data_IF_413215879888
#
_entry.id   IF_413215879888
#
_cell.length_a   1.000
_cell.length_b   1.000
_cell.length_c   1.000
_cell.angle_alpha   90.00
_cell.angle_beta   90.00
_cell.angle_gamma   90.00
#
_symmetry.space_group_name_H-M   'P 1'
#
loop_
_entity.id
_entity.type
_entity.pdbx_description
1 polymer ?
#
# COMPACT_ATOMS: atom_id res chain seq x y z
N UNK A 1 -30.43 12.85 -8.54
CA UNK A 1 -28.92 12.49 -8.35
C UNK A 1 -28.41 11.78 -6.82
N UNK A 2 -29.44 13.29 -5.64
CA UNK A 2 -28.94 12.43 -4.66
C UNK A 2 -30.00 11.08 -3.85
N UNK A 3 -31.07 11.27 -4.95
CA UNK A 3 -32.13 9.85 -4.26
C UNK A 3 -31.13 8.69 -5.02
N UNK A 4 -30.67 8.29 -6.22
CA UNK A 4 -30.06 7.45 -6.79
C UNK A 4 -28.70 7.20 -5.56
N UNK A 5 -28.07 8.04 -5.15
CA UNK A 5 -27.02 7.87 -4.09
C UNK A 5 -27.20 7.18 -3.00
N UNK A 6 -28.56 7.30 -2.50
CA UNK A 6 -28.68 6.90 -0.85
C UNK A 6 -29.09 5.42 -1.21
N UNK A 7 -29.65 4.85 -2.47
CA UNK A 7 -29.93 3.12 -2.37
C UNK A 7 -28.62 2.63 -2.72
N UNK A 8 -27.74 3.44 -2.64
CA UNK A 8 -26.36 2.18 -2.88
C UNK A 8 -25.58 2.07 -1.41
N UNK A 9 -26.18 2.74 -0.14
CA UNK A 9 -25.47 2.13 0.70
C UNK A 9 -25.54 0.40 1.46
N UNK A 10 -26.55 -0.42 0.98
CA UNK A 10 -26.76 -1.92 0.75
C UNK A 10 -26.15 -2.52 -0.02
N UNK A 11 -25.11 -1.85 -0.48
CA UNK A 11 -24.84 -3.09 -1.97
C UNK A 11 -23.76 -3.26 -1.95
N UNK A 12 -22.35 -2.99 -1.06
CA UNK A 12 -21.25 -3.32 -1.13
C UNK A 12 -20.77 -4.49 -0.31
N UNK A 13 -20.54 -5.92 -0.93
CA UNK A 13 -20.18 -7.01 -0.69
C UNK A 13 -19.33 -6.94 0.50
N UNK A 14 -19.61 -7.30 1.93
CA UNK A 14 -18.31 -7.44 2.99
C UNK A 14 -17.03 -7.66 2.07
N UNK A 15 -16.42 -7.35 2.65
CA UNK A 15 -14.83 -7.84 2.28
C UNK A 15 -14.43 -8.98 2.04
N UNK A 16 -13.76 -9.72 1.58
CA UNK A 16 -13.79 -10.72 1.12
C UNK A 16 -12.72 -11.15 2.29
N UNK A 17 -13.06 -12.25 2.42
CA UNK A 17 -11.98 -12.71 4.13
C UNK A 17 -10.68 -13.04 3.59
N UNK A 18 -9.72 -12.19 4.11
CA UNK A 18 -8.62 -12.47 3.56
C UNK A 18 -7.57 -13.42 4.47
N UNK A 19 -8.51 -14.90 4.04
CA UNK A 19 -7.44 -16.06 4.23
C UNK A 19 -6.25 -16.31 3.19
N UNK A 20 -5.20 -16.49 3.91
CA UNK A 20 -3.75 -17.04 2.93
C UNK A 20 -3.55 -18.74 3.06
N UNK A 21 -4.52 -19.38 3.61
CA UNK A 21 -5.03 -21.07 3.60
C UNK A 21 -6.24 -20.86 3.41
N UNK A 22 -6.19 -22.36 3.31
CA UNK A 22 -7.64 -23.27 3.28
C UNK A 22 -7.95 -24.54 3.64
N UNK A 23 -8.84 -25.31 3.31
CA UNK A 23 -8.86 -26.52 3.05
C UNK A 23 -7.93 -27.44 2.60
N UNK A 24 -7.81 -26.88 1.42
CA UNK A 24 -7.12 -27.21 0.06
C UNK A 24 -5.47 -27.16 -0.31
N UNK A 25 -5.30 -25.40 1.06
CA UNK A 25 -4.20 -25.41 1.29
C UNK A 25 -3.32 -24.52 2.29
N UNK A 26 -3.61 -25.18 3.41
CA UNK A 26 -3.80 -25.32 4.80
C UNK A 26 -2.64 -24.68 5.54
N UNK A 27 -1.27 -24.71 4.79
CA UNK A 27 -0.24 -23.90 4.62
C UNK A 27 0.55 -22.89 3.79
N UNK A 28 0.76 -21.62 4.43
CA UNK A 28 1.20 -20.72 3.32
C UNK A 28 2.60 -20.62 4.12
N UNK A 29 3.43 -20.59 3.37
CA UNK A 29 4.89 -19.65 3.64
C UNK A 29 5.18 -18.29 2.93
N UNK A 30 5.62 -17.56 3.16
CA UNK A 30 6.35 -16.36 2.33
C UNK A 30 7.60 -16.81 2.09
N UNK A 31 7.67 -16.09 0.80
CA UNK A 31 8.46 -16.05 -0.19
C UNK A 31 8.61 -14.69 -1.14
N UNK A 32 9.71 -14.59 -1.44
CA UNK A 32 9.86 -13.31 -2.05
C UNK A 32 9.93 -13.36 -3.68
N UNK A 33 9.48 -12.90 -4.34
CA UNK A 33 9.22 -12.41 -5.43
C UNK A 33 10.31 -12.02 -6.50
N UNK A 34 10.76 -12.79 -7.64
CA UNK A 34 11.56 -12.25 -8.27
C UNK A 34 11.19 -10.98 -8.15
N UNK A 35 10.52 -10.71 -8.81
CA UNK A 35 10.94 -8.57 -9.23
C UNK A 35 11.41 -8.21 -7.60
N UNK A 36 10.73 -9.00 -6.18
CA UNK A 36 11.05 -8.40 -5.00
C UNK A 36 12.50 -8.71 -4.66
N UNK A 37 13.37 -9.77 -5.48
CA UNK A 37 14.64 -9.71 -5.37
C UNK A 37 15.63 -8.94 -6.59
N UNK A 38 14.68 -8.51 -7.66
CA UNK A 38 15.16 -7.81 -8.30
C UNK A 38 15.88 -6.53 -8.17
N UNK A 39 14.64 -5.66 -7.16
CA UNK A 39 14.15 -4.79 -6.64
C UNK A 39 15.90 -4.58 -5.36
N UNK A 40 15.86 -5.34 -4.51
CA UNK A 40 17.03 -5.47 -3.58
C UNK A 40 18.16 -5.45 -4.21
N UNK A 41 18.46 -5.97 -5.30
CA UNK A 41 19.64 -5.88 -5.80
C UNK A 41 19.78 -4.26 -6.99
N UNK A 42 18.98 -3.67 -6.98
CA UNK A 42 19.10 -2.62 -7.83
C UNK A 42 19.42 -1.84 -6.67
N UNK A 43 18.56 -1.78 -5.13
CA UNK A 43 18.88 -1.02 -4.14
C UNK A 43 20.24 -1.09 -3.72
N UNK A 44 20.90 -2.25 -3.76
CA UNK A 44 21.98 -2.82 -3.06
C UNK A 44 23.70 -2.01 -4.09
N UNK A 45 23.06 -2.05 -5.23
CA UNK A 45 24.04 -2.05 -6.78
C UNK A 45 24.18 -0.27 -6.87
N UNK A 46 23.46 0.26 -6.73
CA UNK A 46 23.08 1.65 -6.97
C UNK A 46 23.33 2.69 -5.80
N UNK A 47 23.41 3.79 -6.23
CA UNK A 47 23.23 4.90 -5.04
C UNK A 47 22.04 5.31 -4.23
N UNK A 48 21.08 4.29 -4.05
CA UNK A 48 19.75 4.46 -3.60
C UNK A 48 19.75 4.69 -2.27
N UNK A 49 20.50 4.56 -1.49
CA UNK A 49 20.39 5.37 0.19
C UNK A 49 20.88 6.77 -0.15
N UNK A 50 21.68 6.85 -1.00
CA UNK A 50 22.40 8.42 -1.18
C UNK A 50 21.80 9.68 -1.84
N UNK A 51 20.87 9.36 -2.79
CA UNK A 51 20.05 9.84 -3.86
C UNK A 51 19.11 10.65 -2.96
N UNK A 52 19.29 12.30 -2.94
CA UNK A 52 18.06 12.80 -2.39
C UNK A 52 17.98 13.85 -3.21
N UNK A 53 16.48 14.66 -3.01
CA UNK A 53 16.21 15.93 -3.31
C UNK A 53 15.74 16.80 -2.77
N UNK A 54 16.07 18.41 -2.74
CA UNK A 54 15.40 18.93 -1.73
C UNK A 54 14.12 20.14 -2.89
N UNK A 55 12.82 20.40 -2.36
CA UNK A 55 12.04 21.04 -2.79
C UNK A 55 11.60 21.84 -2.40
N UNK A 56 11.03 23.17 -2.66
CA UNK A 56 10.28 24.00 -2.13
C UNK A 56 9.20 23.26 -1.95
N UNK A 57 7.96 23.97 -0.47
CA UNK A 57 6.52 23.43 -1.09
C UNK A 57 5.77 24.49 -0.14
N UNK A 58 4.75 24.91 -0.53
CA UNK A 58 3.49 25.46 0.23
C UNK A 58 2.52 24.74 0.85
N UNK A 59 2.28 24.54 2.08
CA UNK A 59 1.27 24.04 2.67
C UNK A 59 -0.38 24.30 2.28
N UNK A 60 -1.06 24.12 2.72
CA UNK A 60 -2.37 24.62 2.27
C UNK A 60 -2.86 25.93 3.26
N UNK A 61 -2.08 25.86 4.56
CA UNK A 61 -2.11 27.21 5.46
C UNK A 61 -0.86 27.72 4.96
N UNK A 62 -0.36 28.43 3.63
CA UNK A 62 0.40 29.15 3.44
C UNK A 62 1.94 29.06 3.90
N UNK A 63 2.36 28.26 4.58
CA UNK A 63 3.44 28.07 5.72
C UNK A 63 4.25 27.78 4.26
N UNK A 64 5.71 28.09 4.04
CA UNK A 64 6.88 27.34 3.67
C UNK A 64 7.74 26.71 3.91
N UNK A 65 7.21 25.66 3.49
CA UNK A 65 9.05 24.14 3.77
C UNK A 65 9.54 23.73 2.75
N UNK A 66 10.70 22.75 3.41
CA UNK A 66 11.59 22.35 2.60
C UNK A 66 11.91 20.91 2.63
N UNK A 67 11.04 20.35 1.49
CA UNK A 67 10.69 18.88 1.82
C UNK A 67 11.99 18.01 0.90
N UNK A 68 12.40 16.93 1.81
CA UNK A 68 13.49 16.53 1.40
C UNK A 68 12.92 14.82 0.84
N UNK A 69 13.09 14.71 -0.19
CA UNK A 69 12.83 13.46 -1.24
C UNK A 69 14.14 12.77 -1.16
N UNK A 70 13.38 10.99 -0.66
CA UNK A 70 14.42 10.19 -0.46
C UNK A 70 13.80 9.02 -0.95
N UNK A 71 14.83 7.81 -1.81
CA UNK A 71 13.84 6.69 -2.19
C UNK A 71 13.22 5.87 -0.67
N UNK A 72 12.73 4.82 -1.12
CA UNK A 72 12.08 4.08 0.20
C UNK A 72 13.53 3.12 0.64
N UNK A 73 13.18 3.03 2.13
CA UNK A 73 14.22 1.71 2.62
C UNK A 73 14.95 2.95 2.68
N UNK A 74 15.37 4.22 3.36
CA UNK A 74 16.55 5.12 3.80
C UNK A 74 16.39 5.47 5.51
N UNK A 75 15.80 5.06 5.74
CA UNK A 75 15.97 5.27 7.94
C UNK A 75 15.93 3.56 8.21
N UNK A 76 17.05 3.71 9.54
CA UNK A 76 16.75 2.43 10.61
C UNK A 76 15.96 2.09 10.76
N UNK A 77 15.72 0.72 10.74
CA UNK A 77 14.50 -0.11 11.52
C UNK A 77 13.81 0.33 12.77
N UNK A 78 12.36 0.40 13.85
CA UNK A 78 12.24 0.51 15.02
C UNK A 78 12.91 -0.72 15.26
N UNK A 79 13.07 -0.71 16.69
CA UNK A 79 13.71 -1.76 17.68
C UNK A 79 12.62 -3.32 17.57
N UNK A 80 11.52 -3.32 17.40
CA UNK A 80 10.81 -4.21 16.82
C UNK A 80 10.06 -4.48 15.90
N UNK A 81 10.63 -3.61 14.84
CA UNK A 81 10.98 -4.08 13.35
C UNK A 81 10.97 -5.68 13.01
N UNK A 82 10.70 -6.38 12.33
CA UNK A 82 11.26 -7.79 11.99
C UNK A 82 11.69 -8.85 13.09
N UNK A 83 10.76 -8.65 14.43
CA UNK A 83 10.88 -9.24 15.81
C UNK A 83 9.50 -10.39 15.33
N UNK A 84 9.82 -11.12 15.63
CA UNK A 84 8.43 -12.48 15.24
C UNK A 84 7.58 -11.84 16.48
N UNK A 85 6.23 -12.36 16.04
CA UNK A 85 5.16 -12.54 17.05
C UNK A 85 4.13 -13.73 16.42
N UNK A 86 3.94 -14.86 17.02
CA UNK A 86 3.19 -15.50 17.07
C UNK A 86 2.04 -15.74 17.39
N UNK A 87 1.15 -15.74 17.08
CA UNK A 87 -0.84 -16.07 17.58
C UNK A 87 -0.94 -17.44 16.68
N UNK A 88 -2.06 -18.16 17.70
CA UNK A 88 -2.26 -19.23 17.77
C UNK A 88 -3.76 -20.04 17.96
N UNK A 89 -4.68 -20.66 17.15
CA UNK A 89 -5.75 -21.20 17.69
C UNK A 89 -5.56 -22.84 18.04
N UNK A 90 -5.65 -23.02 19.39
CA UNK A 90 -5.76 -24.45 19.53
C UNK A 90 -6.92 -24.95 19.63
N UNK A 91 -7.87 -24.71 19.44
CA UNK A 91 -9.26 -25.09 19.14
C UNK A 91 -9.15 -26.36 18.36
N UNK A 92 -8.06 -27.54 18.43
CA UNK A 92 -7.76 -28.44 17.71
C UNK A 92 -9.31 -29.31 16.90
N UNK A 93 -10.46 -29.41 17.67
CA UNK A 93 -11.48 -30.10 17.49
C UNK A 93 -12.31 -29.28 15.89
N UNK A 94 -12.28 -28.21 16.40
CA UNK A 94 -12.89 -27.47 15.23
C UNK A 94 -11.91 -27.13 13.87
N UNK A 95 -10.18 -27.69 14.10
CA UNK A 95 -9.52 -27.84 12.97
C UNK A 95 -9.40 -29.22 11.95
N UNK A 96 -8.54 -29.15 10.88
CA UNK A 96 -8.41 -29.90 10.11
C UNK A 96 -7.50 -30.63 11.07
N UNK A 97 -7.65 -32.36 10.86
CA UNK A 97 -6.68 -33.13 11.51
C UNK A 97 -6.29 -32.97 12.71
N UNK A 98 -6.98 -32.40 13.56
CA UNK A 98 -6.85 -31.63 14.79
C UNK A 98 -5.54 -31.14 15.34
N UNK A 99 -5.34 -30.41 14.17
CA UNK A 99 -3.78 -29.39 14.11
C UNK A 99 -3.86 -27.99 14.61
N UNK A 100 -2.74 -27.65 15.20
CA UNK A 100 -2.90 -26.33 15.99
C UNK A 100 -2.93 -24.93 14.64
N UNK A 101 -3.56 -23.59 14.55
CA UNK A 101 -3.53 -22.72 13.15
C UNK A 101 -2.85 -21.63 13.70
N UNK A 102 -1.84 -21.33 13.56
CA UNK A 102 -0.79 -20.43 13.80
C UNK A 102 -0.04 -19.40 12.67
N UNK A 103 -0.35 -18.06 13.05
CA UNK A 103 0.03 -16.82 12.03
C UNK A 103 1.30 -17.09 13.02
N UNK A 104 2.72 -16.92 12.52
CA UNK A 104 3.88 -16.95 12.42
C UNK A 104 4.48 -15.65 11.68
N UNK A 105 4.51 -14.36 12.34
CA UNK A 105 4.45 -13.14 11.39
C UNK A 105 5.38 -12.14 12.01
N UNK A 106 6.18 -11.15 11.36
CA UNK A 106 7.49 -10.65 11.74
C UNK A 106 6.53 -9.02 11.64
N UNK A 107 6.85 -8.53 13.16
CA UNK A 107 6.38 -7.35 13.19
C UNK A 107 6.95 -6.44 12.47
N UNK A 108 5.71 -4.93 11.88
CA UNK A 108 6.52 -3.82 11.14
C UNK A 108 6.00 -2.41 11.70
N UNK A 109 6.37 -1.85 11.40
CA UNK A 109 6.18 -0.08 11.69
C UNK A 109 5.19 0.52 10.33
N UNK A 110 5.61 -0.40 9.28
CA UNK A 110 4.81 -0.06 8.53
C UNK A 110 5.52 1.17 7.53
N UNK A 111 6.76 1.88 7.80
CA UNK A 111 7.38 3.22 7.09
C UNK A 111 7.99 2.93 6.16
N UNK A 112 7.36 3.53 5.10
CA UNK A 112 8.15 3.78 3.88
C UNK A 112 9.78 3.61 3.75
N UNK A 113 9.93 4.68 4.77
CA UNK A 113 11.52 5.16 4.69
C UNK A 113 12.76 3.86 5.96
N UNK A 114 11.53 2.93 6.64
CA UNK A 114 12.37 1.80 7.36
C UNK A 114 13.03 1.19 6.47
N UNK A 115 13.75 0.31 6.49
CA UNK A 115 15.30 -0.33 5.75
C UNK A 115 14.21 -2.01 5.58
N UNK A 116 14.01 -1.84 6.73
CA UNK A 116 12.97 -3.75 6.79
C UNK A 116 11.32 -2.99 6.51
N UNK A 117 10.60 -2.50 6.54
CA UNK A 117 9.42 -2.59 6.36
C UNK A 117 9.12 -2.13 5.14
N UNK A 118 9.36 -0.87 4.57
CA UNK A 118 9.01 -0.61 3.23
C UNK A 118 8.66 -1.94 1.99
N UNK A 119 9.39 -2.55 1.51
CA UNK A 119 9.17 -3.81 0.14
C UNK A 119 8.26 -4.74 0.73
N UNK A 120 7.68 -5.09 1.62
CA UNK A 120 6.93 -6.34 1.98
C UNK A 120 5.79 -5.92 3.33
N UNK A 121 5.69 -5.26 3.53
CA UNK A 121 4.53 -4.43 4.58
C UNK A 121 4.16 -2.94 4.23
N UNK A 122 4.87 -1.91 3.84
CA UNK A 122 4.36 -0.75 3.15
C UNK A 122 4.06 -0.73 1.73
N UNK A 123 4.43 -1.05 0.92
CA UNK A 123 4.20 -1.48 -0.46
C UNK A 123 3.38 -2.28 -0.94
N UNK A 124 3.28 -3.23 -0.16
CA UNK A 124 2.08 -4.38 0.05
C UNK A 124 0.92 -3.83 -0.07
N UNK A 125 0.77 -2.86 1.24
CA UNK A 125 -0.21 -2.76 1.87
C UNK A 125 -0.66 -1.15 1.35
N UNK A 126 -0.06 -0.36 1.13
CA UNK A 126 -0.04 0.90 -0.07
C UNK A 126 -0.83 0.63 -1.19
N UNK A 127 -0.07 -0.57 -2.03
CA UNK A 127 -0.33 -1.10 -3.18
C UNK A 127 -1.84 -1.69 -3.19
N UNK A 128 -2.11 -2.81 -2.07
CA UNK A 128 -3.32 -3.05 -1.95
C UNK A 128 -4.69 -2.28 -2.08
N UNK A 129 -4.36 -1.20 -0.61
CA UNK A 129 -5.10 -0.15 -0.58
C UNK A 129 -5.38 0.57 -1.87
N UNK A 130 -4.75 1.17 -2.62
CA UNK A 130 -4.79 2.10 -3.67
C UNK A 130 -5.49 0.86 -4.85
N UNK A 131 -5.08 -0.28 -5.41
CA UNK A 131 -5.64 -0.95 -6.26
C UNK A 131 -7.12 -0.79 -5.77
N UNK A 132 -7.65 -1.27 -4.35
CA UNK A 132 -9.36 -1.43 -3.75
C UNK A 132 -9.91 -0.47 -3.85
N UNK A 133 -9.36 0.83 -3.79
CA UNK A 133 -10.05 2.18 -4.17
C UNK A 133 -10.22 2.11 -5.65
N UNK A 134 -9.23 1.91 -6.07
CA UNK A 134 -9.51 2.03 -7.77
C UNK A 134 -10.20 1.10 -8.61
N UNK A 135 -10.56 0.33 -8.05
CA UNK A 135 -11.55 -1.06 -7.97
C UNK A 135 -12.80 -1.14 -7.60
N UNK A 136 -13.12 0.13 -6.27
CA UNK A 136 -14.16 0.05 -6.23
C UNK A 136 -14.94 1.42 -6.94
N UNK A 137 -13.88 2.48 -7.41
CA UNK A 137 -14.08 3.20 -8.15
C UNK A 137 -14.62 2.96 -9.77
N UNK A 138 -13.96 1.76 -10.20
CA UNK A 138 -14.37 1.09 -11.23
C UNK A 138 -15.94 0.50 -11.67
N UNK A 139 -16.16 -0.27 -10.03
CA UNK A 139 -17.38 -0.94 -9.84
C UNK A 139 -18.76 0.18 -9.58
N UNK A 140 -18.24 1.06 -9.12
CA UNK A 140 -19.48 2.49 -9.14
C UNK A 140 -19.83 3.11 -10.18
N UNK A 141 -18.68 2.92 -11.26
CA UNK A 141 -18.75 3.65 -12.55
C UNK A 141 -19.59 2.47 -13.40
N UNK A 142 -19.19 1.39 -13.26
CA UNK A 142 -20.07 0.16 -13.98
C UNK A 142 -21.66 0.59 -13.60
N UNK A 143 -22.06 0.44 -12.32
CA UNK A 143 -23.13 0.40 -11.65
C UNK A 143 -24.00 1.81 -12.03
N UNK A 144 -23.68 2.63 -12.08
CA UNK A 144 -24.07 4.20 -13.02
C UNK A 144 -24.63 3.86 -14.10
N UNK A 145 -23.96 2.59 -15.31
CA UNK A 145 -24.08 2.74 -16.49
C UNK A 145 -22.87 3.59 -16.89
N UNK A 146 -21.80 4.30 -16.58
CA UNK A 146 -20.47 4.58 -17.30
C UNK A 146 -19.73 3.80 -17.60
N UNK A 147 -19.95 3.31 -18.82
CA UNK A 147 -19.07 2.19 -19.15
C UNK A 147 -18.10 2.71 -20.23
N UNK A 148 -18.04 3.59 -20.48
CA UNK A 148 -16.83 4.59 -21.57
C UNK A 148 -15.76 5.13 -20.43
N UNK A 149 -14.67 4.96 -21.13
CA UNK A 149 -13.24 5.02 -20.12
C UNK A 149 -13.00 4.66 -18.50
N UNK A 150 -13.97 3.54 -18.51
CA UNK A 150 -14.02 3.18 -17.20
C UNK A 150 -13.04 1.79 -16.69
N UNK A 151 -11.43 1.86 -17.62
CA UNK A 151 -11.12 0.73 -17.42
C UNK A 151 -9.61 1.70 -16.92
N UNK A 152 -9.24 1.91 -15.72
CA UNK A 152 -7.54 2.94 -15.14
C UNK A 152 -6.78 2.58 -16.14
N UNK A 153 -5.68 3.44 -16.75
CA UNK A 153 -4.79 3.63 -17.41
C UNK A 153 -3.62 4.42 -16.74
N UNK A 154 -2.29 3.70 -17.32
CA UNK A 154 -1.30 4.33 -16.86
C UNK A 154 -0.60 5.67 -17.36
N UNK A 155 -0.22 6.52 -16.92
CA UNK A 155 0.00 7.91 -17.89
C UNK A 155 1.39 8.41 -17.04
N UNK A 156 2.59 8.49 -17.74
CA UNK A 156 3.43 9.54 -16.85
C UNK A 156 3.23 10.63 -17.36
N UNK A 157 3.76 11.73 -16.48
CA UNK A 157 3.42 12.81 -17.01
C UNK A 157 5.43 13.59 -16.25
N UNK A 158 5.59 14.06 -17.62
CA UNK A 158 7.04 14.67 -16.81
C UNK A 158 6.79 16.54 -17.53
N UNK A 159 7.60 16.82 -16.30
CA UNK A 159 7.60 18.40 -16.36
C UNK A 159 8.29 18.52 -17.65
N UNK A 160 9.04 20.30 -18.41
CA UNK A 160 9.33 20.71 -18.91
C UNK A 160 10.73 20.96 -17.64
N UNK A 161 11.89 21.29 -18.88
CA UNK A 161 13.34 21.85 -17.85
C UNK A 161 13.08 22.80 -16.93
N UNK A 162 12.29 23.86 -17.07
CA UNK A 162 12.28 25.04 -16.91
C UNK A 162 11.11 24.60 -15.34
N UNK A 163 10.51 24.03 -15.63
CA UNK A 163 9.72 23.34 -14.24
C UNK A 163 9.99 22.60 -13.51
N UNK A 164 11.09 21.56 -13.82
CA UNK A 164 11.55 20.33 -13.23
C UNK A 164 11.56 20.39 -11.74
N UNK A 165 12.21 21.69 -11.35
CA UNK A 165 12.68 21.77 -9.87
C UNK A 165 12.60 22.71 -9.29
N UNK A 166 10.91 22.79 -9.94
CA UNK A 166 10.26 24.30 -9.12
C UNK A 166 9.27 23.77 -7.94
N UNK A 167 8.76 24.70 -7.01
CA UNK A 167 7.94 24.37 -6.12
C UNK A 167 7.34 22.97 -6.29
N UNK A 168 7.13 22.33 -5.34
CA UNK A 168 6.48 20.32 -5.02
C UNK A 168 5.01 20.92 -5.45
N UNK A 169 4.24 21.92 -4.54
CA UNK A 169 2.93 21.97 -4.71
C UNK A 169 2.47 22.99 -6.23
N UNK A 170 3.03 23.54 -6.83
CA UNK A 170 3.01 23.92 -8.01
C UNK A 170 3.14 22.76 -9.21
N UNK A 171 4.34 22.17 -9.14
CA UNK A 171 4.53 21.03 -10.17
C UNK A 171 3.65 20.36 -10.26
N UNK A 172 3.17 20.10 -8.69
CA UNK A 172 1.76 19.05 -8.63
C UNK A 172 0.17 19.54 -9.27
N UNK A 173 0.37 21.46 -9.52
CA UNK A 173 -0.66 21.79 -9.79
C UNK A 173 -0.79 21.54 -11.20
N UNK A 174 0.37 22.15 -11.85
CA UNK A 174 0.52 22.17 -13.49
C UNK A 174 0.43 20.68 -14.18
N UNK A 175 1.13 19.79 -13.25
CA UNK A 175 0.61 18.39 -13.35
C UNK A 175 -0.67 17.82 -13.60
N UNK A 176 -1.66 18.33 -12.70
CA UNK A 176 -3.13 18.07 -12.39
C UNK A 176 -4.29 18.76 -13.88
N UNK A 177 -3.16 20.21 -14.15
CA UNK A 177 -3.91 20.71 -15.09
C UNK A 177 -3.69 20.10 -16.32
N UNK A 178 -2.55 19.41 -16.89
CA UNK A 178 -2.06 18.88 -18.12
C UNK A 178 -3.39 17.71 -17.91
N UNK A 179 -3.03 16.89 -17.15
CA UNK A 179 -3.98 15.75 -17.02
C UNK A 179 -5.81 15.90 -17.39
N UNK A 180 -6.14 16.90 -16.54
CA UNK A 180 -7.22 17.47 -16.93
C UNK A 180 -7.47 17.52 -18.14
N UNK A 181 -6.39 19.18 -18.86
CA UNK A 181 -6.65 18.96 -20.44
C UNK A 181 -6.32 18.03 -21.27
N UNK A 182 -5.95 16.52 -20.72
CA UNK A 182 -5.67 15.36 -21.63
C UNK A 182 -6.78 14.41 -21.29
N UNK A 183 -7.49 15.30 -21.23
CA UNK A 183 -8.98 14.31 -20.71
C UNK A 183 -9.43 13.27 -19.46
N UNK A 184 -8.41 13.45 -18.68
CA UNK A 184 -7.85 12.36 -17.09
C UNK A 184 -8.62 13.17 -16.41
N UNK A 185 -9.87 12.28 -16.04
CA UNK A 185 -11.08 13.07 -14.81
C UNK A 185 -10.58 12.44 -13.59
N UNK A 186 -10.16 11.54 -12.81
CA UNK A 186 -9.36 11.46 -11.53
C UNK A 186 -8.23 10.24 -11.79
N UNK A 187 -7.37 9.87 -10.44
CA UNK A 187 -7.04 9.11 -10.46
C UNK A 187 -5.69 9.36 -8.90
N UNK A 188 -4.84 8.18 -9.24
CA UNK A 188 -4.00 7.98 -8.34
C UNK A 188 -2.52 8.93 -9.27
N UNK A 189 -2.13 9.80 -7.95
CA UNK A 189 -0.79 10.16 -8.69
C UNK A 189 0.53 10.10 -7.90
N UNK A 190 1.04 9.60 -8.36
CA UNK A 190 2.49 9.03 -7.45
C UNK A 190 3.79 10.15 -7.84
N UNK A 191 4.38 10.21 -6.97
CA UNK A 191 5.68 11.53 -7.31
C UNK A 191 6.71 10.66 -7.44
N UNK A 192 7.73 11.23 -8.65
CA UNK A 192 8.93 9.39 -8.42
C UNK A 192 10.26 11.12 -8.96
N UNK A 193 11.07 11.54 -7.86
CA UNK A 193 11.96 12.26 -7.67
C UNK A 193 12.84 11.97 -8.94
N UNK A 194 13.31 10.88 -8.71
CA UNK A 194 13.89 10.27 -9.27
C UNK A 194 13.76 9.33 -10.48
N UNK A 195 15.16 9.16 -11.09
CA UNK A 195 14.76 7.61 -12.59
C UNK A 195 16.41 7.11 -12.08
N UNK A 196 16.29 5.93 -12.45
CA UNK A 196 17.10 5.23 -12.82
C UNK A 196 17.68 5.35 -14.11
N UNK A 197 18.85 5.29 -14.18
CA UNK A 197 20.29 5.71 -15.22
C UNK A 197 20.42 4.36 -14.94
N UNK A 198 19.87 2.82 -15.91
CA UNK A 198 20.28 1.51 -16.11
C UNK A 198 21.50 1.31 -16.84
N UNK A 199 22.09 2.37 -17.59
CA UNK A 199 23.82 2.16 -17.56
C UNK A 199 24.79 2.03 -17.10
N UNK A 200 24.27 3.10 -16.18
CA UNK A 200 25.26 3.70 -14.89
C UNK A 200 25.12 3.07 -13.55
N UNK A 201 23.67 1.96 -13.28
CA UNK A 201 23.24 1.89 -11.90
C UNK A 201 23.20 2.74 -11.34
N UNK A 202 22.78 4.02 -11.40
CA UNK A 202 22.72 5.07 -10.71
C UNK A 202 21.42 5.98 -10.92
N UNK A 203 21.09 6.12 -9.56
CA UNK A 203 19.57 7.75 -9.29
C UNK A 203 20.37 8.72 -9.89
N UNK A 204 19.01 9.33 -10.69
CA UNK A 204 19.43 10.64 -10.77
C UNK A 204 18.22 11.56 -10.44
N UNK A 205 18.36 12.69 -10.06
CA UNK A 205 17.35 13.85 -9.92
C UNK A 205 16.66 14.13 -11.65
N UNK A 206 15.08 12.93 -11.60
CA UNK A 206 14.41 13.50 -12.76
C UNK A 206 13.40 13.34 -12.79
N UNK A 207 12.56 14.67 -11.64
CA UNK A 207 11.37 14.81 -11.44
C UNK A 207 10.54 14.71 -12.29
N UNK A 208 9.31 13.35 -12.23
CA UNK A 208 8.21 13.12 -12.89
C UNK A 208 6.91 12.70 -11.97
N UNK A 209 5.61 12.50 -12.30
CA UNK A 209 5.06 11.60 -12.05
C UNK A 209 4.41 10.44 -12.58
N UNK A 210 3.99 9.37 -12.12
CA UNK A 210 3.02 8.42 -12.00
C UNK A 210 1.72 8.74 -11.98
N UNK A 211 0.83 8.53 -12.61
CA UNK A 211 -0.44 8.39 -12.48
C UNK A 211 -1.38 7.26 -13.35
N UNK A 212 -2.11 6.28 -12.30
CA UNK A 212 -3.09 5.33 -12.51
C UNK A 212 -4.34 6.45 -12.51
N UNK A 213 -5.01 6.17 -13.32
CA UNK A 213 -6.57 7.06 -13.22
C UNK A 213 -7.59 6.57 -14.71
N UNK A 214 -8.68 7.67 -14.98
CA UNK A 214 -9.87 7.14 -15.41
C UNK A 214 -9.75 8.16 -16.53
N UNK A 215 -9.96 8.27 -18.00
CA UNK A 215 -10.32 9.00 -18.71
C UNK A 215 -9.89 8.72 -20.10
N UNK A 216 -9.72 9.67 -21.17
CA UNK A 216 -9.38 9.63 -22.31
C UNK A 216 -8.17 10.09 -22.90
N UNK A 217 -7.12 9.38 -23.43
CA UNK A 217 -5.49 9.88 -23.90
C UNK A 217 -5.99 8.98 -25.08
N UNK A 218 -6.14 9.90 -26.78
CA UNK A 218 -5.72 9.40 -27.39
C UNK A 218 -4.21 7.90 -27.19
N UNK A 219 -4.60 6.79 -27.87
CA UNK A 219 -3.57 5.49 -28.07
C UNK A 219 -2.24 6.18 -28.65
N UNK A 220 -1.29 5.68 -27.94
CA UNK A 220 0.31 5.94 -27.55
C UNK A 220 0.94 7.24 -28.45
N UNK A 221 0.26 8.34 -27.87
CA UNK A 221 1.01 9.46 -28.51
C UNK A 221 1.78 10.29 -27.03
N UNK A 222 2.92 10.01 -27.43
CA UNK A 222 3.83 11.07 -26.36
C UNK A 222 3.21 12.42 -26.88
N UNK A 223 2.66 13.11 -26.33
CA UNK A 223 2.09 14.75 -26.06
C UNK A 223 2.78 15.60 -25.45
N UNK A 224 3.30 16.93 -26.18
CA UNK A 224 3.90 17.89 -25.52
C UNK A 224 2.81 18.84 -25.75
N UNK A 225 3.10 19.70 -24.47
CA UNK A 225 2.21 21.05 -24.31
C UNK A 225 3.14 21.96 -24.67
N UNK A 226 2.39 23.15 -25.29
CA UNK A 226 3.17 24.23 -25.67
C UNK A 226 4.13 25.14 -24.58
N UNK A 227 4.56 24.04 -23.29
CA UNK A 227 5.48 25.01 -22.44
C UNK A 227 6.50 23.52 -22.13
N UNK A 228 6.33 22.33 -22.91
CA UNK A 228 7.44 21.18 -22.84
C UNK A 228 7.43 20.36 -22.04
N UNK A 229 6.13 20.39 -21.37
CA UNK A 229 5.76 19.20 -20.60
C UNK A 229 5.27 18.17 -21.37
N UNK A 230 5.94 17.10 -20.88
CA UNK A 230 5.39 15.36 -21.54
C UNK A 230 4.60 14.68 -20.76
N UNK A 231 3.44 14.23 -21.45
CA UNK A 231 2.99 13.04 -21.58
C UNK A 231 2.56 11.80 -22.11
N UNK A 232 2.62 10.54 -21.73
CA UNK A 232 2.71 9.50 -22.16
C UNK A 232 1.75 8.88 -21.53
N UNK A 233 0.81 8.31 -22.25
CA UNK A 233 -0.16 7.01 -22.17
C UNK A 233 0.74 5.69 -21.91
N UNK A 234 0.51 4.94 -21.15
CA UNK A 234 0.99 3.67 -21.38
C UNK A 234 -0.31 2.30 -21.48
N UNK A 235 -0.92 3.04 -21.06
CA UNK A 235 -2.55 2.17 -21.59
C UNK A 235 -2.80 1.38 -20.49
N UNK A 236 -3.82 -0.16 -20.60
CA UNK A 236 -4.45 -0.43 -19.32
C UNK A 236 -3.46 -1.24 -19.22
N UNK A 237 -3.34 -1.50 -17.95
CA UNK A 237 -1.58 -2.70 -17.38
C UNK A 237 -3.02 -3.93 -17.02
N UNK A 238 -1.77 -5.00 -17.54
CA UNK A 238 -2.21 -6.66 -17.20
C UNK A 238 -2.74 -6.25 -14.98
N UNK A 239 -2.14 -6.45 -14.90
CA UNK A 239 -2.21 -6.03 -13.07
C UNK A 239 -1.97 -4.56 -12.24
N UNK A 240 -2.99 -4.34 -12.01
CA UNK A 240 -3.43 -2.92 -11.60
C UNK A 240 -1.95 -2.63 -9.74
N UNK A 241 -2.21 -3.85 -9.23
CA UNK A 241 -1.47 -3.80 -8.38
C UNK A 241 -0.27 -4.00 -8.20
N UNK A 242 0.31 -5.12 -9.38
CA UNK A 242 1.58 -5.24 -9.50
C UNK A 242 2.36 -3.83 -10.33
N UNK A 243 1.42 -3.01 -10.74
CA UNK A 243 1.77 -1.77 -11.59
C UNK A 243 2.04 -0.44 -10.51
N UNK A 244 1.26 -1.06 -9.33
CA UNK A 244 0.67 0.36 -8.77
C UNK A 244 2.18 -0.12 -7.48
N UNK A 245 2.33 -1.22 -7.48
CA UNK A 245 3.68 -2.07 -6.16
C UNK A 245 4.88 -1.54 -6.51
N UNK A 246 5.42 -1.26 -8.11
CA UNK A 246 6.64 -1.12 -9.12
C UNK A 246 6.33 0.57 -8.83
N UNK A 247 5.28 1.25 -8.77
CA UNK A 247 5.77 2.65 -9.01
C UNK A 247 6.27 3.30 -7.80
N UNK A 248 5.07 2.82 -6.44
CA UNK A 248 5.61 2.84 -5.62
C UNK A 248 6.77 2.33 -4.78
N UNK A 249 7.60 1.13 -5.27
CA UNK A 249 9.19 0.92 -4.94
C UNK A 249 9.95 2.21 -4.95
N UNK A 250 10.22 3.03 -6.11
CA UNK A 250 10.92 3.95 -5.85
C UNK A 250 10.20 5.05 -6.09
N UNK A 251 9.33 5.80 -5.49
CA UNK A 251 8.17 6.28 -5.53
C UNK A 251 9.12 7.99 -4.23
N UNK A 252 9.29 8.53 -4.62
CA UNK A 252 10.05 10.03 -3.47
C UNK A 252 8.56 9.46 -2.25
N UNK A 253 9.77 9.53 -1.18
CA UNK A 253 9.09 9.03 0.33
C UNK A 253 9.75 10.71 1.16
N UNK A 254 9.22 11.46 1.82
CA UNK A 254 9.42 12.34 2.73
C UNK A 254 8.94 12.52 4.08
N UNK A 255 9.28 12.74 5.13
CA UNK A 255 8.69 13.16 6.00
C UNK A 255 7.12 14.09 6.23
N UNK A 256 5.98 13.86 6.54
CA UNK A 256 4.64 14.25 6.87
C UNK A 256 4.25 14.49 5.54
N UNK A 257 4.75 14.07 4.04
CA UNK A 257 3.89 14.00 3.03
C UNK A 257 3.87 12.74 2.28
N UNK A 258 2.77 12.24 1.77
CA UNK A 258 1.89 10.88 1.32
C UNK A 258 3.14 10.78 -0.01
N UNK A 259 3.45 9.48 -0.59
CA UNK A 259 3.75 9.61 -1.49
C UNK A 259 2.71 9.17 -2.71
N UNK A 260 1.56 9.49 -2.44
CA UNK A 260 0.44 8.75 -3.18
C UNK A 260 -0.37 10.60 -3.09
N UNK A 261 -0.92 10.83 -4.17
CA UNK A 261 -2.22 11.72 -3.88
C UNK A 261 -3.39 11.20 -4.73
N UNK A 262 -4.57 11.18 -4.40
CA UNK A 262 -5.93 11.32 -5.08
C UNK A 262 -6.47 12.66 -5.42
N UNK A 263 -7.02 12.81 -6.81
CA UNK A 263 -7.08 13.72 -7.48
C UNK A 263 -8.12 13.29 -8.66
N UNK A 264 -8.96 14.43 -8.41
CA UNK A 264 -9.92 14.68 -9.69
C UNK A 264 -11.79 13.21 -8.93
N UNK A 265 -11.87 12.69 -9.41
CA UNK A 265 -13.28 12.44 -9.54
C UNK A 265 -13.09 11.12 -8.25
N UNK A 266 -11.56 10.37 -8.15
CA UNK A 266 -10.98 9.46 -7.07
C UNK A 266 -10.33 10.24 -5.48
N UNK A 267 -10.66 11.78 -5.83
CA UNK A 267 -10.03 12.21 -4.34
C UNK A 267 -10.71 12.54 -3.41
N UNK A 268 -10.26 12.86 -2.17
CA UNK A 268 -11.21 12.57 -1.40
C UNK A 268 -12.33 13.78 -0.84
N UNK A 269 -12.63 14.77 -1.77
CA UNK A 269 -13.59 15.47 -1.66
C UNK A 269 -14.17 15.42 -2.90
N UNK A 270 -14.30 14.22 -3.30
CA UNK A 270 -15.20 13.51 -4.91
C UNK A 270 -16.60 13.24 -4.24
N UNK A 271 -17.59 13.62 -4.88
CA UNK A 271 -19.27 12.77 -4.70
C UNK A 271 -18.94 11.37 -4.62
N UNK A 272 -17.95 10.75 -4.91
CA UNK A 272 -17.87 9.64 -4.87
C UNK A 272 -16.60 9.49 -3.65
N UNK A 273 -16.21 9.89 -2.84
CA UNK A 273 -15.41 9.94 -1.85
C UNK A 273 -15.72 8.76 -0.94
N UNK A 274 -17.33 8.77 -0.30
CA UNK A 274 -17.75 7.90 0.08
C UNK A 274 -17.43 6.17 0.28
N UNK A 275 -18.29 6.35 -1.44
CA UNK A 275 -18.38 5.04 -1.87
C UNK A 275 -17.39 4.03 -1.83
N UNK A 276 -16.16 4.99 -2.28
CA UNK A 276 -14.77 4.34 -2.88
C UNK A 276 -13.30 4.53 -1.36
N UNK A 277 -13.85 4.64 -0.28
CA UNK A 277 -13.15 4.33 0.93
C UNK A 277 -12.97 3.38 1.01
N UNK A 278 -11.88 2.95 1.46
CA UNK A 278 -11.12 2.15 1.92
C UNK A 278 -11.33 1.66 3.23
N UNK A 279 -11.74 1.51 4.02
CA UNK A 279 -11.52 0.75 5.53
C UNK A 279 -10.22 0.37 5.95
N UNK A 280 -10.10 0.75 7.00
CA UNK A 280 -8.93 0.62 7.89
C UNK A 280 -8.96 -1.01 7.84
N UNK A 281 -8.00 -1.90 7.87
CA UNK A 281 -8.04 -3.14 7.84
C UNK A 281 -7.37 -3.57 9.53
N UNK A 282 -8.56 -3.99 9.97
CA UNK A 282 -7.97 -4.39 11.60
C UNK A 282 -7.07 -5.50 11.16
N UNK A 283 -6.15 -5.62 12.43
CA UNK A 283 -5.44 -7.01 12.52
C UNK A 283 -6.94 -8.00 12.76
N UNK A 284 -6.31 -9.11 11.75
CA UNK A 284 -7.28 -10.59 11.54
C UNK A 284 -6.53 -11.50 12.80
N UNK A 285 -6.98 -11.39 13.89
CA UNK A 285 -7.23 -11.56 15.34
C UNK A 285 -7.76 -13.28 15.58
N UNK A 286 -8.57 -13.47 14.43
CA UNK A 286 -9.48 -14.52 14.50
C UNK A 286 -8.85 -15.66 13.52
N UNK A 287 -9.22 -16.82 13.90
CA UNK A 287 -8.66 -18.05 13.12
C UNK A 287 -9.74 -18.31 11.74
N UNK A 288 -8.45 -18.57 11.02
CA UNK A 288 -9.15 -18.53 9.14
C UNK A 288 -10.34 -19.95 9.13
N UNK A 289 -9.97 -20.78 10.36
CA UNK A 289 -10.89 -22.00 10.29
C UNK A 289 -12.06 -22.25 11.00
N UNK A 290 -11.74 -22.08 12.12
CA UNK A 290 -12.84 -22.14 13.02
C UNK A 290 -13.54 -20.50 13.79
N UNK A 291 -12.75 -19.37 13.19
CA UNK A 291 -13.24 -18.21 13.69
C UNK A 291 -13.24 -17.67 15.24
N UNK A 292 -12.29 -18.60 16.06
CA UNK A 292 -12.04 -18.54 17.20
C UNK A 292 -10.95 -17.19 17.58
N UNK A 293 -10.84 -16.44 18.41
CA UNK A 293 -9.50 -15.76 18.31
C UNK A 293 -8.40 -16.39 18.90
N UNK A 294 -7.43 -15.89 18.59
CA UNK A 294 -5.58 -16.52 18.22
C UNK A 294 -5.50 -15.71 19.88
N UNK A 295 -4.50 -16.34 20.33
CA UNK A 295 -3.58 -16.43 21.57
C UNK A 295 -2.27 -16.35 21.27
N UNK A 296 -1.44 -15.67 21.86
CA UNK A 296 -0.04 -15.60 21.64
C UNK A 296 0.76 -16.90 21.81
N UNK A 297 1.44 -17.49 21.50
CA UNK A 297 1.97 -19.02 21.34
C UNK A 297 3.33 -18.73 21.44
N UNK A 298 4.18 -19.86 21.28
CA UNK A 298 5.68 -20.11 22.18
C UNK A 298 5.63 -21.69 20.85
N UNK A 299 7.00 -21.44 20.49
CA UNK A 299 7.48 -22.88 20.13
C UNK A 299 8.39 -23.65 20.76
N UNK A 300 8.16 -24.99 21.20
CA UNK A 300 8.59 -25.79 22.35
C UNK A 300 9.22 -26.91 21.81
N UNK A 301 9.28 -27.57 20.85
CA UNK A 301 9.68 -28.44 20.25
C UNK A 301 11.31 -28.46 20.63
N UNK A 302 11.99 -29.82 21.38
CA UNK A 302 13.40 -29.47 21.59
C UNK A 302 14.73 -30.23 20.57
N UNK A 303 13.38 -30.80 19.05
CA UNK A 303 14.66 -31.33 18.41
C UNK A 303 14.71 -30.46 16.74
N UNK A 304 14.41 -29.39 17.18
CA UNK A 304 14.54 -28.10 16.19
C UNK A 304 14.58 -26.79 16.50
N UNK A 305 15.19 -26.11 15.94
CA UNK A 305 14.98 -25.10 16.25
C UNK A 305 13.70 -23.91 16.14
N UNK A 306 13.35 -23.12 16.58
CA UNK A 306 11.95 -22.22 16.09
C UNK A 306 12.05 -21.67 14.23
N UNK A 307 11.16 -21.88 13.84
CA UNK A 307 10.66 -21.37 12.59
C UNK A 307 11.32 -20.05 12.72
N UNK A 308 12.26 -19.74 11.17
CA UNK A 308 12.86 -18.73 11.01
C UNK A 308 12.26 -17.94 9.81
N UNK A 309 11.02 -18.13 9.05
CA UNK A 309 10.17 -17.79 8.36
C UNK A 309 9.07 -17.37 9.02
N UNK A 310 8.11 -16.07 8.27
CA UNK A 310 6.90 -16.00 8.48
C UNK A 310 5.95 -16.86 7.68
N UNK A 311 5.24 -17.43 8.56
CA UNK A 311 4.21 -18.58 7.82
C UNK A 311 3.17 -18.42 8.44
N UNK A 312 1.45 -19.03 7.85
CA UNK A 312 0.48 -19.33 8.16
C UNK A 312 -0.49 -20.17 7.75
N UNK A 313 -0.99 -21.46 9.00
CA UNK A 313 -1.61 -22.66 8.36
C UNK A 313 -1.50 -23.48 9.57
N UNK A 314 -2.04 -24.44 9.14
CA UNK A 314 -2.04 -25.59 10.14
C UNK A 314 -1.00 -26.39 10.45
N UNK A 315 -0.52 -27.02 12.04
CA UNK A 315 0.76 -27.43 12.28
C UNK A 315 0.31 -28.19 13.40
N UNK A 316 1.60 -29.13 13.28
CA UNK A 316 1.49 -30.07 14.68
C UNK A 316 1.07 -29.18 15.86
N UNK A 317 -0.05 -29.23 16.86
CA UNK A 317 -0.19 -28.64 18.08
C UNK A 317 1.10 -28.89 18.60
N UNK A 318 1.93 -30.59 18.76
CA UNK A 318 2.80 -30.60 19.99
C UNK A 318 4.06 -29.63 19.93
N UNK A 319 4.15 -29.17 18.55
CA UNK A 319 4.97 -28.22 18.77
C UNK A 319 5.02 -26.71 19.44
N UNK A 320 3.82 -26.17 19.56
CA UNK A 320 3.24 -25.20 20.02
C UNK A 320 2.87 -25.05 21.31
N UNK A 321 2.57 -24.38 22.16
CA UNK A 321 1.70 -23.85 23.15
C UNK A 321 1.42 -21.95 23.31
N UNK A 322 -0.11 -21.98 23.90
CA UNK A 322 -0.70 -20.79 24.16
C UNK A 322 0.35 -20.30 25.72
N UNK A 323 0.28 -19.06 25.32
CA UNK A 323 1.26 -18.20 26.76
C UNK A 323 -0.24 -17.71 27.73
N UNK A 324 -1.24 -17.45 26.83
CA UNK A 324 -1.89 -16.82 27.74
C UNK A 324 -3.77 -17.87 26.91
N UNK A 325 -4.73 -17.46 28.68
CA UNK A 325 -5.77 -17.93 27.94
C UNK A 325 -6.94 -17.11 26.89
N UNK A 326 -8.04 -17.32 26.25
CA UNK A 326 -8.63 -16.63 25.17
C UNK A 326 -9.51 -15.17 26.50
N UNK A 327 -9.48 -15.76 27.40
CA UNK A 327 -10.21 -14.92 28.51
C UNK A 327 -8.77 -13.66 29.14
N UNK A 328 -7.76 -14.31 29.25
CA UNK A 328 -6.68 -13.14 29.40
C UNK A 328 -6.72 -12.54 28.33
N UNK A 329 -6.31 -12.90 27.63
CA UNK A 329 -6.27 -11.91 26.01
C UNK A 329 -7.40 -10.62 25.86
N UNK A 330 -8.68 -11.32 25.74
CA UNK A 330 -9.75 -10.24 26.04
C UNK A 330 -9.97 -9.00 27.19
N UNK A 331 -9.21 -9.68 28.16
CA UNK A 331 -9.09 -8.72 29.38
C UNK A 331 -7.77 -7.39 29.19
N UNK A 332 -7.20 -7.95 28.44
CA UNK A 332 -6.22 -6.94 28.05
C UNK A 332 -6.24 -6.30 26.61
N UNK A 333 -6.95 -6.64 25.85
CA UNK A 333 -7.92 -6.11 24.67
C UNK A 333 -8.81 -4.57 25.21
N UNK A 334 -9.52 -4.91 26.30
CA UNK A 334 -10.03 -4.10 26.68
C UNK A 334 -9.47 -3.21 27.65
N UNK A 335 -8.46 -3.40 28.79
CA UNK A 335 -7.89 -2.88 29.39
C UNK A 335 -6.98 -1.63 28.16
N UNK A 336 -6.47 -2.18 27.24
CA UNK A 336 -5.36 -0.92 26.49
C UNK A 336 -6.61 0.04 25.54
N UNK A 337 -7.80 -0.55 25.13
CA UNK A 337 -8.88 0.22 24.75
C UNK A 337 -9.46 1.27 25.59
N UNK A 338 -9.53 0.86 26.91
CA UNK A 338 -9.70 1.49 28.12
C UNK A 338 -9.05 2.52 27.71
N UNK A 339 -7.47 2.23 28.01
CA UNK A 339 -6.34 3.26 28.15
C UNK A 339 -5.77 4.31 27.19
N UNK A 340 -6.55 3.74 25.77
CA UNK A 340 -6.57 4.73 24.92
C UNK A 340 -7.81 5.93 24.27
N UNK A 341 -8.89 5.45 25.47
CA UNK A 341 -9.86 6.09 25.40
C UNK A 341 -9.67 7.59 26.47
N UNK A 342 -8.95 7.11 27.53
CA UNK A 342 -8.53 7.84 28.09
C UNK A 342 -7.34 8.99 28.16
N UNK A 343 -6.75 8.73 27.18
CA UNK A 343 -5.45 9.73 26.15
C UNK A 343 -6.05 10.56 24.91
N UNK A 344 -7.06 10.43 24.48
CA UNK A 344 -8.13 11.21 23.79
C UNK A 344 -8.63 12.46 24.33
N UNK A 345 -8.51 13.11 25.63
CA UNK A 345 -8.93 14.19 26.37
C UNK A 345 -7.76 15.24 26.11
N UNK A 346 -6.82 14.90 26.19
CA UNK A 346 -5.48 16.08 26.38
C UNK A 346 -4.75 16.89 25.09
#
# INVERSE_FOLDING_TARGET
MSQQLKQFEHVVSPPKKRSRVSENNPYWEKKLSESQISLLEIHDKSDWVNVELFQDYKTPKGIMKKIHWKLPSTKEKNITCGKFKTLGCFNLMGHPDNQAYIQHTKLSCFRSACEYCWMEKWLARESRRSTLRIEKYESVMKQLGKTRFNKPIHVIVSPSWNDKFMRYDLLKKKCREILDKAGIKGGLLIYHPFKLDKKKMKWVCMPHFHVVGFGWLLDNNKNTDKQGWVIKNKGVRQSLHSTIYYQLSHAGVADNIHSITWFGELGYRSKYAELIKVENEEPNDNCEFCGEILVNAVFVATDRPPPDKEFIGLVDSWDWLPTESKTMYFQKILDEKIISLDFDFY
#
